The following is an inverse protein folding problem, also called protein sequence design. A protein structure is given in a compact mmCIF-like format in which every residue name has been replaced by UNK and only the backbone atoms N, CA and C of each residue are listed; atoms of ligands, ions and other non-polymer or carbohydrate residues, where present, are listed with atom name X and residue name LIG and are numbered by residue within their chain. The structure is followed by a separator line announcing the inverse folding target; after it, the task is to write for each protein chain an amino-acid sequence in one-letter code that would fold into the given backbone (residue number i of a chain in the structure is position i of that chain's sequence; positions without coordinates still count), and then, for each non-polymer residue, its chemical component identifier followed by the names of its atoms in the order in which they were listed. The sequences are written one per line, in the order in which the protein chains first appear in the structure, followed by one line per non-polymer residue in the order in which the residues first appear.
data_IF_021522361835
#
_entry.id   IF_021522361835
#
_cell.length_a   1.000
_cell.length_b   1.000
_cell.length_c   1.000
_cell.angle_alpha   90.00
_cell.angle_beta   90.00
_cell.angle_gamma   90.00
#
_symmetry.space_group_name_H-M   'P 1'
#
loop_
_entity.id
_entity.type
_entity.pdbx_description
1 polymer ?
#
# COMPACT_ATOMS: atom_id res chain seq x y z
N UNK A 1 12.73 0.86 59.66
CA UNK A 1 11.83 0.43 58.50
C UNK A 1 12.19 1.01 57.24
N UNK A 2 13.02 0.20 56.38
CA UNK A 2 13.36 0.83 55.09
C UNK A 2 12.33 1.02 53.95
N UNK A 3 12.02 2.13 53.44
CA UNK A 3 10.67 2.05 52.54
C UNK A 3 11.77 1.39 51.43
N UNK A 4 10.69 0.15 50.92
CA UNK A 4 11.06 -0.40 49.81
C UNK A 4 10.37 0.24 48.81
N UNK A 5 11.79 1.32 48.16
CA UNK A 5 11.29 1.41 46.58
C UNK A 5 10.79 1.17 45.78
N UNK A 6 9.36 1.30 45.10
CA UNK A 6 8.73 0.63 44.53
C UNK A 6 9.54 0.42 43.03
N UNK A 7 9.83 -0.73 42.62
CA UNK A 7 10.32 -1.24 41.45
C UNK A 7 10.01 0.26 40.04
N UNK A 8 10.57 0.99 39.22
CA UNK A 8 10.56 1.84 38.06
C UNK A 8 9.22 0.97 37.41
N UNK A 9 8.04 1.40 36.81
CA UNK A 9 6.97 0.74 36.26
C UNK A 9 6.80 1.79 34.91
N UNK A 10 7.05 1.34 34.07
CA UNK A 10 6.02 1.76 32.40
C UNK A 10 4.72 1.19 32.53
N UNK A 11 4.21 2.72 31.62
CA UNK A 11 2.99 2.37 31.27
C UNK A 11 2.60 1.60 29.72
N UNK A 12 2.06 0.42 29.68
CA UNK A 12 1.79 -0.27 28.84
C UNK A 12 0.71 -0.55 27.68
N UNK A 13 0.44 -1.52 27.08
CA UNK A 13 -0.80 -1.45 26.36
C UNK A 13 -1.88 -1.53 26.83
N UNK A 14 -2.21 -1.91 28.11
CA UNK A 14 -3.50 -2.78 29.24
C UNK A 14 -2.65 -3.14 30.33
N UNK A 15 -1.45 -2.98 30.52
CA UNK A 15 -1.03 -3.04 32.13
C UNK A 15 0.45 -2.54 32.09
N UNK A 16 0.89 -2.25 33.64
CA UNK A 16 2.07 -1.48 33.31
C UNK A 16 3.08 -2.98 33.38
N UNK A 17 4.42 -2.51 32.19
CA UNK A 17 5.25 -3.26 32.56
C UNK A 17 6.17 -2.73 33.23
N UNK A 18 7.36 -4.06 34.10
CA UNK A 18 8.13 -3.59 34.88
C UNK A 18 9.58 -3.45 33.84
N UNK A 19 10.40 -2.54 34.46
CA UNK A 19 11.71 -2.50 33.97
C UNK A 19 12.76 -3.32 33.64
N UNK A 20 12.79 -4.27 34.50
CA UNK A 20 12.78 -5.39 34.16
C UNK A 20 12.75 -6.36 32.77
N UNK A 21 11.59 -6.13 32.53
CA UNK A 21 10.87 -7.06 31.33
C UNK A 21 11.27 -6.29 30.46
N UNK A 22 11.13 -4.83 30.28
CA UNK A 22 11.74 -4.03 29.27
C UNK A 22 13.30 -4.44 28.95
N UNK A 23 14.16 -4.94 29.79
CA UNK A 23 15.53 -5.03 29.94
C UNK A 23 16.04 -6.70 29.03
N UNK A 24 14.78 -7.19 29.63
CA UNK A 24 14.44 -8.89 29.05
C UNK A 24 14.26 -8.67 27.70
N UNK A 25 13.14 -7.84 27.31
CA UNK A 25 12.51 -7.55 26.13
C UNK A 25 13.71 -7.05 25.37
N UNK A 26 14.86 -6.56 25.55
CA UNK A 26 16.16 -5.89 24.90
C UNK A 26 15.58 -4.53 24.30
N UNK A 27 14.37 -4.13 24.95
CA UNK A 27 14.01 -2.42 24.36
C UNK A 27 14.87 -1.61 25.18
N UNK A 28 15.35 -1.71 26.33
CA UNK A 28 16.57 -0.99 26.72
C UNK A 28 17.63 -1.37 26.88
N UNK A 29 18.92 -0.82 26.73
CA UNK A 29 20.39 -1.59 27.35
C UNK A 29 20.62 -1.50 28.80
N UNK A 30 21.59 -1.95 29.43
CA UNK A 30 22.06 -2.62 30.49
C UNK A 30 22.39 -0.56 31.11
N UNK A 31 22.61 0.33 30.04
CA UNK A 31 23.12 1.24 30.82
C UNK A 31 21.41 2.39 31.44
N UNK A 32 21.02 2.18 30.51
CA UNK A 32 19.54 2.67 31.01
C UNK A 32 18.97 2.10 31.97
N UNK A 33 18.43 0.30 32.37
CA UNK A 33 18.38 0.02 33.22
C UNK A 33 18.95 0.06 34.70
N UNK A 34 20.25 0.56 34.73
CA UNK A 34 20.93 0.78 35.08
C UNK A 34 20.77 2.13 36.19
N UNK A 35 20.68 3.25 35.11
CA UNK A 35 19.81 4.59 35.05
C UNK A 35 18.87 4.42 36.03
N UNK A 36 17.81 4.31 35.67
CA UNK A 36 16.65 3.67 35.74
C UNK A 36 16.56 3.44 37.68
N UNK A 37 16.80 2.32 37.81
CA UNK A 37 16.96 1.80 39.04
C UNK A 37 17.75 2.66 40.20
N UNK A 38 18.86 3.05 39.54
CA UNK A 38 19.49 4.09 40.79
C UNK A 38 19.11 5.70 40.67
N UNK A 39 17.81 5.92 40.17
CA UNK A 39 17.00 6.78 39.62
C UNK A 39 17.88 7.87 39.58
N UNK A 40 19.11 8.21 38.26
CA UNK A 40 19.76 9.01 37.60
C UNK A 40 18.66 9.50 36.50
N UNK A 41 17.51 8.96 35.86
CA UNK A 41 17.05 8.84 34.85
C UNK A 41 15.33 8.56 35.71
N UNK A 42 14.27 9.32 35.47
CA UNK A 42 12.91 9.06 35.34
C UNK A 42 12.01 7.97 34.55
N UNK A 43 11.09 7.10 34.84
CA UNK A 43 10.48 6.75 33.84
C UNK A 43 9.59 7.41 32.97
N UNK A 44 9.43 8.72 33.15
CA UNK A 44 8.71 9.83 31.96
C UNK A 44 9.63 9.77 31.24
N UNK A 45 11.17 10.23 31.71
CA UNK A 45 12.33 10.82 30.58
C UNK A 45 12.37 9.18 29.49
N UNK A 46 12.16 7.97 29.73
CA UNK A 46 12.56 7.10 29.07
C UNK A 46 11.58 7.21 28.55
N UNK A 47 10.15 6.80 28.71
CA UNK A 47 9.10 6.52 28.12
C UNK A 47 8.36 7.84 26.70
N UNK A 48 9.44 8.59 26.93
CA UNK A 48 9.59 9.18 26.27
C UNK A 48 10.10 9.35 24.78
N UNK A 49 11.41 8.45 25.10
CA UNK A 49 12.64 8.39 24.26
C UNK A 49 12.02 7.28 22.62
N UNK A 50 11.77 7.95 21.54
CA UNK A 50 11.48 6.75 20.32
C UNK A 50 11.83 5.59 20.44
N UNK A 51 12.76 4.85 20.75
CA UNK A 51 12.96 3.51 21.20
C UNK A 51 11.92 2.74 22.00
N UNK A 52 11.57 3.87 23.08
CA UNK A 52 10.99 2.92 24.07
C UNK A 52 9.70 2.86 23.72
N UNK A 53 9.24 3.99 23.64
CA UNK A 53 7.89 4.50 23.18
C UNK A 53 7.17 3.81 22.17
N UNK A 54 7.67 3.46 21.09
CA UNK A 54 7.42 2.23 20.06
C UNK A 54 7.17 0.98 20.51
N UNK A 55 7.53 0.66 21.69
CA UNK A 55 7.22 -0.45 22.21
C UNK A 55 6.45 -0.67 23.13
N UNK A 56 5.98 0.30 24.10
CA UNK A 56 5.07 0.74 24.69
C UNK A 56 3.79 0.97 24.62
N UNK A 57 3.86 1.72 23.34
CA UNK A 57 2.79 2.61 23.07
C UNK A 57 1.89 1.96 21.36
N UNK A 58 3.62 1.26 20.48
CA UNK A 58 2.92 1.34 19.16
C UNK A 58 3.82 2.91 18.40
N UNK A 59 3.53 2.73 16.86
CA UNK A 59 3.51 3.73 16.20
C UNK A 59 2.69 4.06 15.00
N UNK A 60 2.25 5.15 14.49
CA UNK A 60 1.54 5.18 12.79
C UNK A 60 0.29 4.33 12.56
N UNK A 61 -0.23 4.27 13.88
CA UNK A 61 -1.82 3.15 13.48
C UNK A 61 -2.58 4.13 12.84
N UNK A 62 -3.76 4.19 11.63
CA UNK A 62 -4.55 4.97 11.18
C UNK A 62 -5.60 4.93 12.09
N UNK A 63 -5.66 6.12 12.15
CA UNK A 63 -7.02 6.89 13.36
C UNK A 63 -7.68 7.02 12.96
N UNK A 64 -8.06 7.18 11.49
CA UNK A 64 -8.94 8.00 10.96
C UNK A 64 -9.22 8.40 9.06
N UNK A 65 -10.52 9.11 8.72
CA UNK A 65 -10.09 9.71 7.33
C UNK A 65 -9.86 11.28 7.70
N UNK A 66 -8.95 11.51 7.01
CA UNK A 66 -9.05 13.27 6.88
C UNK A 66 -9.66 13.90 5.63
N UNK A 67 -10.80 14.28 6.09
CA UNK A 67 -11.27 15.25 4.33
C UNK A 67 -10.74 16.54 4.17
N UNK A 68 -9.61 16.33 3.33
CA UNK A 68 -8.72 17.56 2.82
C UNK A 68 -9.71 18.56 2.57
N UNK A 69 -10.66 18.58 1.42
CA UNK A 69 -11.40 19.53 1.02
C UNK A 69 -12.06 20.56 2.33
N UNK A 70 -12.93 18.95 3.21
CA UNK A 70 -14.00 20.32 4.46
C UNK A 70 -12.79 20.56 5.85
N UNK A 71 -11.25 19.93 5.55
CA UNK A 71 -10.17 19.87 6.74
C UNK A 71 -10.75 19.19 7.67
N UNK A 72 -11.61 18.24 7.89
CA UNK A 72 -12.31 17.91 8.51
C UNK A 72 -11.72 16.45 8.84
N UNK A 73 -11.96 15.89 10.07
CA UNK A 73 -11.09 14.77 10.38
C UNK A 73 -12.50 13.78 10.86
N UNK A 74 -12.46 12.43 10.68
CA UNK A 74 -13.18 11.73 10.63
C UNK A 74 -12.77 10.27 11.46
N UNK A 75 -13.65 9.73 12.10
CA UNK A 75 -13.64 7.73 12.46
C UNK A 75 -13.96 7.43 11.46
N UNK A 76 -12.91 5.93 11.55
CA UNK A 76 -13.48 5.00 10.10
C UNK A 76 -14.53 4.92 10.23
N UNK A 77 -15.21 4.56 11.67
CA UNK A 77 -17.08 4.40 11.61
C UNK A 77 -17.77 5.74 10.85
N UNK A 78 -17.44 6.92 11.10
CA UNK A 78 -18.17 8.03 10.70
C UNK A 78 -17.82 8.36 9.33
N UNK A 79 -16.31 7.85 8.50
CA UNK A 79 -16.52 8.01 7.16
C UNK A 79 -17.50 6.68 6.53
N UNK A 80 -17.56 5.48 7.00
CA UNK A 80 -18.81 3.91 6.44
C UNK A 80 -20.29 5.27 6.38
N UNK A 81 -20.55 5.45 7.42
CA UNK A 81 -21.19 5.99 8.11
C UNK A 81 -22.22 7.30 6.59
N UNK A 82 -20.51 7.55 6.10
CA UNK A 82 -20.83 8.97 4.78
C UNK A 82 -20.75 8.49 3.90
N UNK A 83 -20.48 6.71 3.38
CA UNK A 83 -20.30 6.26 2.06
C UNK A 83 -18.72 6.45 1.65
N UNK A 84 -17.88 7.35 3.04
CA UNK A 84 -16.42 7.69 2.04
C UNK A 84 -15.76 6.71 1.98
N UNK A 85 -16.22 5.52 2.86
CA UNK A 85 -15.23 4.04 3.37
C UNK A 85 -16.73 2.94 3.17
N UNK A 86 -16.11 1.88 2.42
CA UNK A 86 -17.06 0.50 2.08
C UNK A 86 -17.11 -0.04 3.96
N UNK A 87 -18.06 -0.74 4.21
CA UNK A 87 -18.10 -1.54 5.24
C UNK A 87 -16.49 -2.37 5.35
N UNK A 88 -16.44 -3.21 4.45
CA UNK A 88 -15.42 -3.80 4.26
C UNK A 88 -14.36 -3.62 5.09
N UNK A 89 -13.73 -2.65 4.38
CA UNK A 89 -12.32 -1.21 4.68
C UNK A 89 -12.66 -1.08 5.50
N UNK A 90 -13.93 -0.54 6.09
CA UNK A 90 -13.90 0.61 7.41
C UNK A 90 -13.81 -0.96 8.87
N UNK A 91 -14.35 -2.16 8.49
CA UNK A 91 -14.10 -3.57 9.48
C UNK A 91 -13.04 -3.73 9.63
N UNK A 92 -11.64 -3.38 8.83
CA UNK A 92 -10.52 -4.11 8.81
C UNK A 92 -9.46 -3.34 9.28
N UNK A 93 -9.68 -1.75 9.00
CA UNK A 93 -8.84 -0.68 9.20
C UNK A 93 -9.54 -0.96 11.42
N UNK A 94 -10.57 -0.76 11.50
CA UNK A 94 -10.85 -0.92 12.69
C UNK A 94 -10.22 -2.21 12.86
N UNK A 95 -10.53 -3.43 12.91
CA UNK A 95 -9.34 -4.94 13.13
C UNK A 95 -8.15 -4.51 13.48
N UNK A 96 -7.75 -3.57 12.77
CA UNK A 96 -5.97 -3.33 12.97
C UNK A 96 -6.13 -2.44 14.37
N UNK A 97 -6.43 -1.17 14.56
CA UNK A 97 -6.78 -0.92 14.93
C UNK A 97 -6.79 -1.70 16.96
N UNK A 98 -8.05 -2.41 16.79
CA UNK A 98 -8.33 -3.14 17.86
C UNK A 98 -6.74 -4.14 18.17
N UNK A 99 -6.34 -4.60 17.37
CA UNK A 99 -5.44 -5.52 17.42
C UNK A 99 -3.97 -5.18 17.46
N UNK A 100 -3.85 -3.51 17.40
CA UNK A 100 -2.72 -3.04 17.64
C UNK A 100 -2.78 -2.12 18.69
N UNK A 101 -3.81 -2.39 19.45
CA UNK A 101 -3.78 -1.66 21.02
C UNK A 101 -5.05 -0.71 21.19
N UNK A 102 -5.41 -0.36 20.23
CA UNK A 102 -6.57 0.40 20.72
C UNK A 102 -7.73 1.10 19.55
N UNK A 103 -8.71 0.93 19.39
CA UNK A 103 -9.87 1.16 19.12
C UNK A 103 -9.51 3.12 19.00
N UNK A 104 -9.64 4.05 18.06
CA UNK A 104 -8.75 5.37 18.16
C UNK A 104 -10.26 6.11 17.85
N UNK A 105 -10.58 7.24 18.63
CA UNK A 105 -11.53 8.16 18.62
C UNK A 105 -10.21 9.30 17.89
N UNK A 106 -10.12 9.98 16.84
CA UNK A 106 -9.32 10.65 16.41
C UNK A 106 -9.64 11.99 16.17
N UNK A 107 -11.68 12.53 16.78
CA UNK A 107 -11.60 14.05 16.87
C UNK A 107 -11.54 14.29 18.17
N UNK A 108 -11.60 13.18 19.57
CA UNK A 108 -11.09 13.44 20.84
C UNK A 108 -9.40 13.17 21.46
N UNK A 109 -9.00 12.55 20.29
CA UNK A 109 -7.94 11.72 20.58
C UNK A 109 -7.78 11.15 21.72
N UNK A 110 -8.50 10.14 21.60
CA UNK A 110 -8.68 9.20 22.47
C UNK A 110 -8.49 7.79 21.82
N UNK A 111 -7.74 6.71 22.84
CA UNK A 111 -7.69 5.48 22.65
C UNK A 111 -8.47 4.93 23.48
N UNK A 112 -9.23 3.49 23.37
CA UNK A 112 -10.03 3.14 23.88
C UNK A 112 -10.31 1.76 23.63
N UNK A 113 -10.93 1.01 24.51
CA UNK A 113 -11.03 -0.26 24.45
C UNK A 113 -12.08 -0.29 23.64
N UNK A 114 -12.25 -1.92 22.75
CA UNK A 114 -13.33 -1.97 22.17
C UNK A 114 -14.92 -1.96 22.99
N UNK A 115 -14.83 -1.99 24.04
CA UNK A 115 -16.11 -2.19 24.49
C UNK A 115 -16.49 -0.75 24.94
N UNK A 116 -15.61 0.04 25.40
CA UNK A 116 -15.63 1.84 25.34
C UNK A 116 -15.71 2.72 24.12
N UNK A 117 -15.37 1.92 22.50
CA UNK A 117 -15.48 2.58 21.56
C UNK A 117 -17.18 1.95 21.14
N UNK A 118 -17.47 1.16 21.69
CA UNK A 118 -18.86 0.69 21.15
C UNK A 118 -19.51 1.83 21.68
N UNK A 119 -19.55 1.48 23.23
CA UNK A 119 -20.81 2.59 24.47
C UNK A 119 -20.31 3.96 23.87
N UNK A 120 -19.52 4.73 23.42
CA UNK A 120 -19.34 6.05 23.25
C UNK A 120 -19.59 6.13 21.58
N UNK A 121 -19.85 5.13 20.62
CA UNK A 121 -20.28 5.02 19.84
C UNK A 121 -19.51 5.35 18.61
N UNK A 122 -18.04 5.33 19.15
CA UNK A 122 -16.83 5.36 18.27
C UNK A 122 -16.80 4.62 16.92
N UNK A 123 -17.42 3.24 17.24
CA UNK A 123 -17.54 1.98 16.33
C UNK A 123 -19.53 1.71 16.40
N UNK A 124 -19.60 1.05 15.35
CA UNK A 124 -20.94 0.52 15.53
C UNK A 124 -21.33 -0.46 16.20
N UNK A 125 -22.32 -0.97 16.86
CA UNK A 125 -22.49 -1.91 18.07
C UNK A 125 -22.52 -3.32 17.07
N UNK A 126 -22.73 -3.46 15.76
CA UNK A 126 -22.99 -4.55 14.96
C UNK A 126 -21.86 -5.31 14.79
N UNK A 127 -20.35 -3.97 15.24
CA UNK A 127 -19.00 -4.86 14.81
C UNK A 127 -18.46 -5.37 16.38
N UNK A 128 -19.16 -4.62 17.52
CA UNK A 128 -18.67 -5.01 18.68
C UNK A 128 -17.90 -6.34 18.74
N UNK A 129 -18.70 -7.77 18.76
CA UNK A 129 -17.98 -9.30 18.38
C UNK A 129 -16.73 -8.93 17.82
N UNK A 130 -16.88 -8.99 16.35
CA UNK A 130 -15.66 -8.91 15.53
C UNK A 130 -14.69 -8.34 15.66
N UNK A 131 -14.79 -6.81 16.12
CA UNK A 131 -13.64 -6.17 16.81
C UNK A 131 -13.01 -6.53 18.41
N UNK A 132 -14.31 -7.44 19.50
CA UNK A 132 -13.85 -7.54 20.36
C UNK A 132 -12.85 -9.44 19.57
N UNK A 133 -12.96 -10.03 18.98
CA UNK A 133 -12.19 -11.03 18.79
C UNK A 133 -10.72 -10.46 18.04
N UNK A 134 -10.84 -9.60 17.52
CA UNK A 134 -9.12 -8.50 16.83
C UNK A 134 -8.54 -8.13 17.84
N UNK A 135 -9.13 -7.53 19.08
CA UNK A 135 -8.59 -7.05 20.16
C UNK A 135 -8.00 -8.29 21.00
N UNK A 136 -8.16 -9.78 20.73
CA UNK A 136 -7.53 -11.00 21.95
C UNK A 136 -6.31 -10.69 20.56
N UNK A 137 -5.97 -10.60 19.69
CA UNK A 137 -4.16 -10.29 19.43
C UNK A 137 -3.49 -9.04 20.57
N UNK A 138 -4.50 -8.42 21.04
CA UNK A 138 -3.55 -7.65 22.28
C UNK A 138 -3.63 -7.69 23.91
N UNK A 139 -4.92 -8.65 23.81
CA UNK A 139 -5.36 -9.16 25.04
C UNK A 139 -4.74 -10.72 25.74
N UNK A 140 -5.01 -10.83 24.42
CA UNK A 140 -4.23 -12.87 24.47
C UNK A 140 -5.59 -13.78 24.24
N UNK A 141 -5.30 -14.80 23.54
CA UNK A 141 -6.11 -16.18 23.14
C UNK A 141 -5.85 -16.90 24.53
N UNK A 142 -7.43 -17.37 24.66
CA UNK A 142 -7.02 -18.41 25.79
C UNK A 142 -7.03 -19.70 25.04
N UNK A 143 -6.04 -20.74 25.67
CA UNK A 143 -5.52 -21.60 25.03
C UNK A 143 -6.83 -22.70 25.39
N UNK A 144 -7.58 -23.56 24.94
CA UNK A 144 -8.72 -24.21 25.02
C UNK A 144 -8.13 -25.87 25.75
N UNK A 145 -7.01 -25.80 25.92
CA UNK A 145 -6.76 -27.41 26.46
C UNK A 145 -5.27 -26.91 27.60
N UNK A 146 -4.84 -25.84 28.02
CA UNK A 146 -4.08 -25.44 28.74
C UNK A 146 -4.58 -24.17 29.30
N UNK A 147 -5.63 -23.52 29.27
CA UNK A 147 -6.31 -22.48 29.76
C UNK A 147 -4.89 -21.22 29.94
N UNK A 148 -4.29 -21.47 29.49
CA UNK A 148 -3.02 -20.26 29.54
C UNK A 148 -3.52 -19.30 28.46
N UNK A 149 -3.22 -18.16 28.89
CA UNK A 149 -2.82 -17.10 27.44
C UNK A 149 -1.72 -17.34 27.06
N UNK A 150 -2.44 -17.05 25.40
CA UNK A 150 -1.14 -17.48 24.36
C UNK A 150 -1.19 -16.54 23.38
N UNK A 151 -0.15 -15.81 22.60
CA UNK A 151 -0.21 -14.45 21.81
C UNK A 151 -0.95 -14.65 20.79
N UNK A 152 -1.19 -13.72 19.83
CA UNK A 152 -1.54 -14.18 18.48
C UNK A 152 -0.93 -15.48 17.28
N UNK A 153 0.03 -15.17 17.70
CA UNK A 153 0.97 -16.02 16.41
C UNK A 153 0.67 -17.43 16.67
N UNK A 154 0.77 -17.76 18.36
CA UNK A 154 0.47 -19.33 18.67
C UNK A 154 -1.03 -19.69 18.69
N UNK A 155 -2.20 -18.64 18.64
CA UNK A 155 -3.50 -18.91 18.55
C UNK A 155 -3.44 -19.10 16.89
N UNK A 156 -2.72 -18.43 16.07
CA UNK A 156 -2.46 -19.17 14.47
C UNK A 156 -2.19 -20.55 14.37
N UNK A 157 -1.09 -20.68 15.01
CA UNK A 157 0.02 -22.03 14.99
C UNK A 157 -1.12 -23.53 15.63
N UNK A 158 -2.02 -23.16 16.48
CA UNK A 158 -3.18 -24.08 16.56
C UNK A 158 -4.94 -23.88 15.91
N UNK A 159 -4.29 -23.07 14.73
CA UNK A 159 -5.86 -22.66 14.13
C UNK A 159 -6.94 -22.44 15.19
N UNK A 160 -6.99 -21.78 16.46
CA UNK A 160 -7.85 -21.26 17.02
C UNK A 160 -8.36 -19.46 16.32
N UNK A 161 -7.75 -18.81 15.45
CA UNK A 161 -8.39 -17.91 13.93
C UNK A 161 -7.94 -18.15 13.08
N UNK A 162 -8.84 -17.62 11.84
CA UNK A 162 -8.67 -17.61 10.63
C UNK A 162 -7.38 -17.47 10.47
N UNK A 163 -6.57 -18.77 9.27
CA UNK A 163 -5.43 -17.98 9.14
C UNK A 163 -5.27 -16.78 8.50
N UNK A 164 -5.92 -16.20 7.57
CA UNK A 164 -5.83 -14.56 6.57
C UNK A 164 -6.26 -13.59 8.00
N UNK A 165 -7.17 -13.84 8.90
CA UNK A 165 -7.49 -12.99 9.59
C UNK A 165 -6.49 -12.57 10.74
N UNK A 166 -5.19 -13.81 10.66
CA UNK A 166 -4.55 -13.85 12.06
C UNK A 166 -3.05 -13.08 11.25
N UNK A 167 -3.21 -13.49 10.17
CA UNK A 167 -1.39 -12.97 9.28
C UNK A 167 -2.30 -11.46 9.10
N UNK A 168 -2.82 -10.90 8.35
CA UNK A 168 -3.31 -9.42 8.80
C UNK A 168 -3.04 -9.00 10.15
N UNK A 169 -3.68 -9.34 10.95
CA UNK A 169 -3.76 -8.42 12.27
C UNK A 169 -2.10 -8.63 13.16
N UNK A 170 -1.19 -9.61 12.70
CA UNK A 170 0.25 -9.77 12.66
C UNK A 170 0.97 -8.73 12.42
N UNK A 171 0.47 -8.27 10.67
CA UNK A 171 1.09 -7.64 9.80
C UNK A 171 0.96 -6.20 10.05
N UNK A 172 -0.36 -5.72 10.71
CA UNK A 172 -0.74 -4.56 11.66
C UNK A 172 -0.11 -4.20 12.32
N UNK A 173 0.34 -5.33 13.55
CA UNK A 173 0.85 -5.20 14.69
C UNK A 173 2.53 -5.01 14.56
N UNK A 174 3.55 -5.34 13.21
CA UNK A 174 4.65 -5.38 13.10
C UNK A 174 4.99 -3.80 12.41
N UNK A 175 3.99 -3.41 11.34
CA UNK A 175 4.50 -2.29 10.68
C UNK A 175 4.07 -0.94 11.89
N UNK A 176 3.15 -1.23 13.24
CA UNK A 176 2.70 -0.42 14.24
C UNK A 176 4.15 -0.46 15.36
N UNK A 177 4.84 -1.16 14.93
CA UNK A 177 6.25 -0.98 16.01
C UNK A 177 6.69 -2.44 16.39
N UNK A 178 5.89 -3.47 16.39
CA UNK A 178 6.60 -4.61 16.89
C UNK A 178 5.54 -5.72 17.39
N UNK A 179 5.64 -7.00 17.70
CA UNK A 179 4.49 -8.18 17.86
C UNK A 179 4.84 -7.95 19.23
N UNK A 180 2.83 -8.02 19.63
CA UNK A 180 2.66 -7.88 20.71
C UNK A 180 2.35 -9.13 22.11
N UNK A 181 3.14 -8.88 22.64
CA UNK A 181 3.49 -9.66 23.71
C UNK A 181 2.06 -9.44 25.04
N UNK A 182 0.81 -10.70 25.16
CA UNK A 182 -0.08 -10.12 25.96
C UNK A 182 0.14 -10.17 27.42
N UNK A 183 0.81 -10.94 27.48
CA UNK A 183 0.84 -11.73 29.08
C UNK A 183 2.00 -10.22 29.93
N UNK A 184 2.94 -9.73 29.22
CA UNK A 184 3.75 -8.29 29.28
C UNK A 184 3.20 -6.90 29.15
N UNK A 185 1.91 -7.30 28.21
CA UNK A 185 0.94 -5.80 27.74
C UNK A 185 2.00 -4.85 26.99
N UNK A 186 2.92 -5.41 26.38
CA UNK A 186 3.88 -4.23 25.37
C UNK A 186 4.43 -4.77 24.11
N UNK A 187 4.72 -4.30 23.29
CA UNK A 187 5.24 -4.78 21.95
C UNK A 187 6.67 -5.43 22.44
N UNK A 188 7.31 -6.44 21.23
CA UNK A 188 8.79 -6.74 21.60
C UNK A 188 9.51 -6.93 20.07
N UNK A 189 10.83 -6.35 20.43
CA UNK A 189 11.18 -6.77 18.80
C UNK A 189 11.26 -7.77 18.00
N UNK A 190 10.90 -7.98 16.98
CA UNK A 190 10.97 -9.56 16.64
C UNK A 190 11.89 -10.48 16.24
N UNK A 191 13.33 -10.30 16.61
CA UNK A 191 14.32 -11.14 17.27
C UNK A 191 13.95 -11.51 18.57
N UNK A 192 12.90 -10.92 19.79
CA UNK A 192 12.74 -11.61 20.78
C UNK A 192 11.13 -12.23 20.89
N UNK A 193 10.30 -11.55 19.86
CA UNK A 193 9.44 -12.44 19.03
C UNK A 193 9.88 -14.02 19.28
N UNK A 194 10.68 -13.99 18.25
CA UNK A 194 11.35 -15.16 17.54
C UNK A 194 11.95 -16.32 19.11
N UNK A 195 12.34 -15.54 19.94
CA UNK A 195 12.69 -16.21 21.45
C UNK A 195 11.43 -16.47 22.04
N UNK A 196 10.64 -15.74 21.53
CA UNK A 196 9.39 -16.25 22.92
C UNK A 196 8.12 -17.49 22.35
N UNK A 197 8.65 -17.30 21.06
CA UNK A 197 7.75 -18.07 19.71
C UNK A 197 6.37 -17.50 19.87
N UNK A 198 6.29 -16.08 19.38
CA UNK A 198 5.48 -15.67 18.83
C UNK A 198 5.47 -15.03 17.53
N UNK A 199 6.53 -15.50 16.89
CA UNK A 199 6.85 -15.44 15.61
C UNK A 199 8.11 -16.66 15.26
N UNK A 200 7.92 -16.90 13.74
CA UNK A 200 8.73 -17.71 13.16
C UNK A 200 8.72 -17.31 11.52
N UNK A 201 10.35 -17.88 11.02
CA UNK A 201 10.86 -17.89 9.43
C UNK A 201 9.65 -17.71 8.71
N UNK A 202 9.20 -18.70 8.66
CA UNK A 202 7.75 -19.35 7.99
C UNK A 202 6.70 -17.98 7.67
N UNK A 203 6.20 -17.22 8.88
CA UNK A 203 5.35 -16.21 8.68
C UNK A 203 6.48 -15.00 8.49
N UNK A 204 7.55 -14.78 8.76
CA UNK A 204 8.24 -13.68 8.17
C UNK A 204 8.75 -13.83 6.45
N UNK A 205 8.48 -14.42 5.71
CA UNK A 205 8.42 -15.07 4.53
C UNK A 205 7.23 -14.46 4.28
N UNK A 206 6.09 -14.87 4.52
CA UNK A 206 4.69 -14.59 4.29
C UNK A 206 4.62 -13.16 4.26
N UNK A 207 4.75 -12.80 5.24
CA UNK A 207 4.89 -10.94 5.96
C UNK A 207 5.89 -10.30 4.76
N UNK A 208 6.65 -10.89 4.34
CA UNK A 208 8.24 -10.27 3.52
C UNK A 208 7.30 -9.99 2.13
N UNK A 209 6.69 -11.28 1.72
CA UNK A 209 6.14 -11.37 0.58
C UNK A 209 5.02 -10.41 -0.30
N UNK A 210 5.63 -9.49 -0.70
CA UNK A 210 4.47 -8.75 -1.59
C UNK A 210 3.68 -9.33 -2.29
N UNK A 211 3.62 -10.65 -3.28
CA UNK A 211 2.68 -11.15 -4.03
C UNK A 211 2.11 -11.85 -3.07
N UNK A 212 1.72 -11.93 -2.04
CA UNK A 212 0.50 -13.33 -1.13
C UNK A 212 -0.19 -12.53 -0.57
N UNK A 213 -1.37 -13.30 0.21
CA UNK A 213 -2.32 -12.92 1.13
C UNK A 213 -2.27 -11.76 2.13
N UNK A 214 -0.92 -11.11 2.15
CA UNK A 214 -0.69 -10.15 3.10
C UNK A 214 -1.44 -8.76 2.63
N UNK A 215 -1.81 -8.74 1.64
CA UNK A 215 -2.43 -7.36 0.94
C UNK A 215 -3.94 -7.17 1.38
N UNK A 216 -4.22 -7.14 2.41
CA UNK A 216 -5.35 -7.41 3.75
C UNK A 216 -5.90 -5.68 3.75
N UNK A 217 -5.31 -4.98 3.32
CA UNK A 217 -5.85 -3.73 3.40
C UNK A 217 -6.18 -2.86 2.30
N UNK A 218 -7.38 -1.82 2.36
CA UNK A 218 -7.64 -1.70 1.33
C UNK A 218 -7.93 0.04 0.59
N UNK A 219 -6.88 1.11 -0.31
CA UNK A 219 -7.20 2.28 -0.15
C UNK A 219 -8.17 2.66 -0.94
N UNK A 220 -8.88 3.62 -0.60
CA UNK A 220 -10.11 4.25 -0.71
C UNK A 220 -10.11 5.04 -1.66
N UNK A 221 -8.65 5.36 -2.23
CA UNK A 221 -8.75 6.66 -2.93
C UNK A 221 -7.98 5.81 -4.61
N UNK A 222 -7.30 4.85 -4.37
CA UNK A 222 -7.02 4.25 -5.34
C UNK A 222 -7.34 2.81 -5.90
N UNK A 223 -8.63 2.42 -5.29
CA UNK A 223 -8.67 0.88 -4.75
C UNK A 223 -7.96 -0.20 -4.77
N UNK A 224 -6.38 0.13 -4.25
CA UNK A 224 -5.08 -0.96 -4.49
C UNK A 224 -5.48 -1.64 -2.94
N UNK A 225 -5.27 -3.52 -3.15
CA UNK A 225 -4.91 -3.72 -2.26
C UNK A 225 -3.64 -3.62 -1.83
N UNK A 226 -3.13 -3.18 -0.87
CA UNK A 226 -1.73 -2.95 0.05
C UNK A 226 -1.52 -3.51 1.43
N UNK A 227 -0.45 -3.46 1.64
CA UNK A 227 -0.12 -4.13 3.03
C UNK A 227 -0.60 -2.68 4.19
N UNK A 228 -0.24 -3.06 5.41
CA UNK A 228 -0.78 -2.04 6.15
C UNK A 228 0.25 -1.07 6.11
N UNK A 229 1.28 -1.44 5.82
CA UNK A 229 2.52 -0.69 5.88
C UNK A 229 2.51 0.44 4.28
N UNK A 230 2.29 -0.55 3.33
CA UNK A 230 1.90 0.46 2.38
C UNK A 230 1.15 2.02 2.37
N UNK A 231 -0.14 1.37 3.35
CA UNK A 231 -1.35 2.41 3.45
C UNK A 231 -1.10 3.72 4.30
N UNK A 232 -0.11 3.08 5.49
CA UNK A 232 0.38 4.23 6.65
C UNK A 232 1.30 4.63 5.78
N UNK A 233 2.44 4.33 5.28
CA UNK A 233 3.64 5.09 4.05
C UNK A 233 2.76 5.68 2.92
N UNK A 234 1.83 5.25 2.88
CA UNK A 234 1.20 6.47 1.37
C UNK A 234 1.42 7.82 1.94
N UNK A 235 1.94 8.33 0.69
CA UNK A 235 2.03 9.80 0.92
C UNK A 235 1.06 10.15 0.01
N UNK A 236 0.18 11.10 0.41
CA UNK A 236 -0.18 12.02 -0.15
C UNK A 236 1.06 12.54 -0.62
N UNK A 237 0.82 13.14 -2.28
CA UNK A 237 1.58 13.85 -2.99
C UNK A 237 1.49 15.63 -2.84
N UNK A 238 2.36 15.65 -1.62
CA UNK A 238 2.15 17.39 -1.03
C UNK A 238 2.67 18.23 -2.33
N UNK A 239 1.94 19.27 -1.66
CA UNK A 239 2.13 20.65 -2.52
C UNK A 239 3.98 21.23 -2.56
N UNK A 240 4.49 20.56 -2.02
CA UNK A 240 6.04 21.07 -1.81
C UNK A 240 6.63 20.02 -2.80
N UNK A 241 6.15 18.31 -2.82
CA UNK A 241 6.48 17.90 -3.88
C UNK A 241 6.25 18.03 -5.48
N UNK A 242 5.13 18.86 -5.39
CA UNK A 242 4.41 18.94 -6.35
C UNK A 242 5.40 20.07 -7.23
N UNK A 243 5.80 21.02 -6.63
CA UNK A 243 6.88 22.43 -6.82
C UNK A 243 8.41 21.48 -6.92
N UNK A 244 8.81 20.54 -6.04
CA UNK A 244 9.60 20.00 -6.33
C UNK A 244 10.15 19.35 -7.23
N UNK A 245 8.96 18.51 -7.97
CA UNK A 245 8.95 17.67 -9.17
C UNK A 245 8.59 18.61 -10.15
N UNK A 246 8.43 19.86 -9.82
CA UNK A 246 8.01 20.89 -11.64
C UNK A 246 7.09 20.42 -12.05
N UNK A 247 6.14 19.97 -11.64
CA UNK A 247 4.85 19.69 -11.95
C UNK A 247 3.81 20.80 -11.53
N UNK A 248 4.10 21.53 -10.65
CA UNK A 248 3.74 23.20 -10.47
C UNK A 248 4.81 24.38 -10.38
N UNK A 249 4.05 25.28 -10.99
CA UNK A 249 5.18 26.21 -10.85
C UNK A 249 5.10 27.37 -9.82
N UNK A 250 5.88 28.41 -9.63
CA UNK A 250 6.27 28.97 -8.10
C UNK A 250 4.92 29.59 -7.98
N UNK A 251 4.17 30.34 -8.97
CA UNK A 251 2.85 31.16 -8.64
C UNK A 251 1.86 30.32 -8.44
N UNK A 252 1.51 28.82 -9.04
CA UNK A 252 0.93 27.79 -8.14
C UNK A 252 1.17 27.64 -7.24
N UNK A 253 1.94 27.56 -6.80
CA UNK A 253 2.68 27.02 -5.09
C UNK A 253 2.36 27.96 -3.82
N UNK A 254 2.70 29.47 -4.61
CA UNK A 254 1.95 30.44 -3.64
C UNK A 254 0.85 30.79 -3.60
N UNK A 255 -0.49 30.84 -4.68
CA UNK A 255 -1.56 30.91 -4.53
C UNK A 255 -2.33 29.56 -4.05
N UNK A 256 -1.60 28.32 -3.84
CA UNK A 256 -1.96 26.99 -2.68
C UNK A 256 -1.70 27.48 -1.42
N UNK A 257 -0.63 27.82 -1.10
CA UNK A 257 0.14 28.21 0.15
C UNK A 257 -0.40 29.80 1.06
N UNK A 258 -1.01 30.18 -0.11
CA UNK A 258 -2.16 31.76 0.31
C UNK A 258 -3.76 30.96 0.55
N UNK A 259 -3.92 30.06 -0.05
CA UNK A 259 -5.31 29.87 -0.14
C UNK A 259 -6.13 30.63 -1.23
N UNK A 260 -5.46 30.87 -2.17
CA UNK A 260 -5.88 31.48 -3.40
C UNK A 260 -6.86 30.85 -4.40
N UNK A 261 -6.03 29.58 -4.19
CA UNK A 261 -6.17 28.33 -5.48
C UNK A 261 -6.53 26.84 -3.68
N UNK A 262 -7.65 26.34 -4.38
CA UNK A 262 -7.70 24.62 -3.23
C UNK A 262 -7.00 23.85 -4.47
N UNK A 263 -6.24 22.83 -3.60
CA UNK A 263 -6.17 21.34 -4.02
C UNK A 263 -6.58 20.79 -4.80
N UNK A 264 -8.17 20.74 -5.18
CA UNK A 264 -8.70 20.34 -5.72
C UNK A 264 -8.48 21.11 -7.04
N UNK A 265 -8.85 22.22 -7.29
CA UNK A 265 -8.70 23.12 -8.46
C UNK A 265 -7.38 22.76 -9.03
N UNK A 266 -6.59 22.75 -8.36
CA UNK A 266 -5.17 22.35 -8.74
C UNK A 266 -5.14 20.97 -9.62
N UNK A 267 -5.84 20.23 -8.97
CA UNK A 267 -4.99 18.61 -9.31
C UNK A 267 -5.90 18.29 -10.47
N UNK A 268 -7.43 19.05 -10.81
CA UNK A 268 -8.38 19.15 -11.97
C UNK A 268 -7.82 19.48 -13.33
N UNK A 269 -6.66 20.48 -13.10
CA UNK A 269 -5.59 20.54 -14.30
C UNK A 269 -5.00 19.72 -15.20
N UNK A 270 -5.45 19.51 -16.10
CA UNK A 270 -4.97 18.73 -17.06
C UNK A 270 -2.97 18.92 -16.72
N UNK A 271 -2.27 19.81 -16.86
CA UNK A 271 -0.90 19.91 -16.93
C UNK A 271 -0.39 19.17 -15.23
N UNK A 272 -1.46 19.13 -14.23
CA UNK A 272 -0.94 18.54 -13.29
C UNK A 272 -2.18 16.95 -12.76
N UNK A 273 -2.83 16.53 -13.03
CA UNK A 273 -3.65 15.74 -13.28
C UNK A 273 -2.85 14.46 -13.82
N UNK A 274 -2.65 14.69 -15.08
CA UNK A 274 -1.34 14.04 -15.78
C UNK A 274 -0.13 13.03 -15.13
N UNK A 275 0.27 14.03 -14.18
CA UNK A 275 1.18 13.60 -13.28
C UNK A 275 0.78 12.75 -12.05
N UNK A 276 -0.61 13.54 -11.51
CA UNK A 276 -1.13 12.73 -10.34
C UNK A 276 -1.29 11.46 -11.09
N UNK A 277 -2.37 11.15 -11.76
CA UNK A 277 -2.79 9.97 -12.17
C UNK A 277 -2.53 9.13 -13.61
N UNK A 278 -1.78 9.66 -14.29
CA UNK A 278 -1.21 9.68 -15.60
C UNK A 278 -2.20 9.70 -16.71
N UNK A 279 -1.79 9.67 -17.58
CA UNK A 279 -3.16 9.57 -19.26
C UNK A 279 -3.36 7.93 -19.56
N UNK A 280 -4.71 8.52 -20.40
CA UNK A 280 -5.32 6.94 -20.62
C UNK A 280 -4.45 6.03 -21.36
N UNK A 281 -4.19 4.86 -20.85
CA UNK A 281 -3.54 3.76 -21.45
C UNK A 281 -4.60 3.01 -21.92
N UNK A 282 -3.77 2.11 -23.20
CA UNK A 282 -4.77 1.12 -23.73
C UNK A 282 -5.96 0.55 -22.92
N UNK A 283 -7.01 0.81 -22.72
CA UNK A 283 -7.90 0.23 -22.09
C UNK A 283 -8.63 -1.18 -22.26
N UNK A 284 -8.69 -1.37 -23.54
CA UNK A 284 -9.47 -2.31 -24.05
C UNK A 284 -9.47 -2.65 -25.54
N UNK A 285 -10.30 -3.23 -26.27
CA UNK A 285 -10.35 -3.33 -27.66
C UNK A 285 -11.86 -2.62 -28.00
N UNK A 286 -12.00 -1.90 -29.05
CA UNK A 286 -13.40 -1.81 -29.57
C UNK A 286 -13.63 -2.61 -30.95
N UNK A 287 -14.08 -3.59 -30.73
CA UNK A 287 -14.90 -4.24 -32.43
C UNK A 287 -15.96 -3.59 -33.21
N UNK A 288 -15.41 -3.26 -34.03
CA UNK A 288 -16.14 -1.97 -35.22
C UNK A 288 -17.43 -2.81 -35.81
N UNK A 289 -17.00 -4.07 -36.13
CA UNK A 289 -18.03 -5.05 -36.56
C UNK A 289 -20.11 -5.06 -35.77
N UNK A 290 -19.41 -5.12 -34.55
CA UNK A 290 -20.43 -5.20 -33.92
C UNK A 290 -21.02 -4.62 -32.23
N UNK A 291 -19.96 -2.80 -32.75
CA UNK A 291 -19.53 -2.04 -31.75
C UNK A 291 -19.61 -2.19 -30.39
N UNK A 292 -18.86 -3.31 -30.01
CA UNK A 292 -18.70 -3.66 -28.24
C UNK A 292 -16.98 -3.27 -28.01
N UNK A 293 -17.49 -3.01 -26.87
CA UNK A 293 -16.06 -2.83 -26.14
C UNK A 293 -15.73 -4.11 -25.27
N UNK A 294 -14.64 -4.50 -25.34
CA UNK A 294 -13.80 -5.97 -25.07
C UNK A 294 -12.82 -5.48 -23.99
N UNK A 295 -12.73 -6.13 -23.47
CA UNK A 295 -11.20 -6.16 -22.20
C UNK A 295 -10.21 -6.96 -22.93
N UNK A 296 -9.05 -6.84 -22.68
CA UNK A 296 -8.00 -7.49 -23.37
C UNK A 296 -7.66 -8.66 -23.32
N UNK A 297 -8.04 -9.45 -21.97
CA UNK A 297 -8.34 -10.72 -21.62
C UNK A 297 -9.49 -11.19 -22.58
N UNK A 298 -10.82 -10.85 -22.72
CA UNK A 298 -11.84 -11.11 -23.49
C UNK A 298 -11.52 -11.57 -24.83
N UNK A 299 -10.73 -10.62 -25.18
CA UNK A 299 -10.46 -10.11 -27.08
C UNK A 299 -9.68 -11.24 -27.32
N UNK A 300 -8.65 -11.84 -26.11
CA UNK A 300 -8.18 -12.80 -26.39
C UNK A 300 -8.62 -14.43 -26.44
N UNK A 301 -9.67 -14.37 -25.47
CA UNK A 301 -10.03 -15.53 -24.90
C UNK A 301 -11.19 -15.96 -26.41
N UNK A 302 -11.70 -14.87 -27.37
CA UNK A 302 -12.18 -14.57 -28.43
C UNK A 302 -11.19 -14.90 -29.89
N UNK A 303 -10.47 -15.07 -29.69
CA UNK A 303 -9.06 -15.25 -30.97
C UNK A 303 -9.24 -13.52 -31.59
N UNK A 304 -9.08 -12.68 -30.70
CA UNK A 304 -9.18 -11.58 -31.86
C UNK A 304 -7.96 -10.81 -31.82
N UNK A 305 -6.99 -11.27 -30.74
CA UNK A 305 -5.61 -10.75 -30.10
C UNK A 305 -5.03 -12.09 -30.00
N UNK A 306 -3.89 -12.30 -30.43
CA UNK A 306 -2.93 -13.38 -29.73
C UNK A 306 -2.71 -13.32 -28.32
N UNK A 307 -2.08 -14.59 -27.61
CA UNK A 307 -1.59 -14.65 -26.25
C UNK A 307 -0.62 -13.34 -26.08
N UNK A 308 0.35 -13.25 -26.44
CA UNK A 308 1.52 -12.40 -26.75
C UNK A 308 1.00 -11.13 -27.06
N UNK A 309 0.18 -10.41 -27.91
CA UNK A 309 -0.13 -9.28 -28.02
C UNK A 309 -0.78 -8.48 -26.66
N UNK A 310 -2.09 -9.61 -26.04
CA UNK A 310 -2.30 -9.17 -25.18
C UNK A 310 -1.91 -9.54 -23.83
N UNK A 311 -0.79 -10.31 -23.66
CA UNK A 311 0.42 -10.16 -22.23
C UNK A 311 0.55 -8.78 -22.64
N UNK A 312 1.71 -8.44 -23.12
CA UNK A 312 1.84 -7.26 -23.63
C UNK A 312 1.46 -5.84 -23.26
N UNK A 313 0.37 -5.96 -23.64
CA UNK A 313 -1.21 -4.88 -23.21
C UNK A 313 -1.04 -4.63 -22.25
N UNK A 314 -1.22 -5.64 -21.21
CA UNK A 314 -1.81 -6.29 -19.71
C UNK A 314 -0.53 -5.71 -18.70
N UNK A 315 0.65 -6.03 -19.34
CA UNK A 315 2.01 -5.44 -18.78
C UNK A 315 1.78 -4.07 -18.56
N UNK A 316 1.70 -3.64 -19.93
CA UNK A 316 1.62 -1.79 -19.99
C UNK A 316 0.33 -1.17 -19.04
N UNK A 317 -0.88 -1.69 -19.15
CA UNK A 317 -1.76 -1.46 -17.73
C UNK A 317 -1.47 -1.59 -16.69
N UNK A 318 -0.66 -2.46 -16.18
CA UNK A 318 0.02 -2.99 -14.71
C UNK A 318 1.24 -2.14 -14.70
N UNK A 319 2.10 -1.64 -15.40
CA UNK A 319 3.25 -0.90 -15.38
C UNK A 319 3.04 0.65 -15.04
N UNK A 320 1.37 1.04 -15.88
CA UNK A 320 1.22 2.45 -15.74
C UNK A 320 -0.14 2.66 -14.67
N UNK A 321 -0.36 1.76 -13.88
CA UNK A 321 -1.04 1.89 -12.27
C UNK A 321 -1.75 0.44 -12.42
N UNK A 322 -2.32 0.28 -13.08
CA UNK A 322 -4.27 -0.41 -13.06
C UNK A 322 -4.30 -1.45 -14.05
N UNK A 323 -4.60 -2.58 -14.29
CA UNK A 323 -5.53 -3.26 -15.01
C UNK A 323 -7.03 -2.76 -15.27
N UNK A 324 -7.11 -2.57 -16.46
CA UNK A 324 -8.64 -1.75 -16.45
C UNK A 324 -10.21 -2.78 -17.21
N UNK A 325 -10.91 -2.65 -16.23
CA UNK A 325 -12.09 -3.18 -16.95
C UNK A 325 -12.89 -1.91 -17.81
N UNK A 326 -12.41 -2.34 -18.85
CA UNK A 326 -13.41 -0.89 -19.95
C UNK A 326 -15.04 -1.21 -20.17
N UNK A 327 -15.35 -2.61 -19.56
CA UNK A 327 -16.74 -2.60 -19.56
C UNK A 327 -17.10 -2.20 -18.36
N UNK A 328 -17.31 -2.23 -17.02
CA UNK A 328 -17.81 -1.75 -15.86
C UNK A 328 -16.47 -0.69 -15.67
N UNK A 329 -16.13 -0.09 -16.33
CA UNK A 329 -15.45 1.14 -15.98
C UNK A 329 -14.31 1.52 -14.77
N UNK A 330 -13.89 0.14 -14.91
CA UNK A 330 -13.04 0.04 -13.48
C UNK A 330 -11.40 0.04 -13.16
N UNK A 331 -10.64 0.51 -12.78
CA UNK A 331 -9.61 0.43 -12.80
C UNK A 331 -9.19 -0.86 -11.02
N UNK A 332 -8.46 -1.73 -11.63
CA UNK A 332 -8.18 -2.59 -10.90
C UNK A 332 -6.40 -2.98 -10.52
N UNK A 333 -6.49 -3.52 -9.29
CA UNK A 333 -4.93 -4.20 -8.98
C UNK A 333 -4.66 -5.34 -9.73
N UNK A 334 -3.73 -6.13 -10.13
CA UNK A 334 -3.49 -7.27 -10.38
C UNK A 334 -4.45 -8.51 -9.91
N UNK A 335 -4.20 -8.16 -8.62
CA UNK A 335 -4.83 -9.39 -8.17
C UNK A 335 -6.66 -9.37 -8.06
N UNK A 336 -6.97 -7.83 -8.00
CA UNK A 336 -8.14 -7.95 -8.33
C UNK A 336 -8.99 -8.52 -9.46
N UNK A 337 -7.83 -7.82 -10.45
CA UNK A 337 -8.37 -8.09 -12.13
C UNK A 337 -8.43 -9.64 -12.21
N UNK A 338 -7.01 -10.15 -11.37
CA UNK A 338 -7.38 -11.82 -11.53
C UNK A 338 -8.41 -12.56 -10.45
N UNK A 339 -8.64 -12.45 -9.68
CA UNK A 339 -9.87 -12.52 -8.82
C UNK A 339 -11.64 -12.64 -9.49
N UNK A 340 -11.47 -11.34 -9.74
CA UNK A 340 -12.89 -11.06 -10.96
C UNK A 340 -12.98 -11.16 -12.17
N UNK A 341 -11.45 -11.76 -12.69
CA UNK A 341 -11.58 -12.47 -14.12
C UNK A 341 -11.46 -11.65 -14.93
N UNK A 342 -11.19 -10.64 -14.68
CA UNK A 342 -10.51 -9.51 -15.93
C UNK A 342 -9.13 -9.56 -16.57
N UNK A 343 -8.76 -10.61 -15.84
CA UNK A 343 -7.21 -10.99 -16.81
C UNK A 343 -7.35 -12.97 -16.41
N UNK A 344 -6.88 -13.50 -17.15
CA UNK A 344 -6.48 -14.91 -16.30
C UNK A 344 -5.37 -15.41 -15.10
N UNK A 345 -5.54 -16.32 -14.85
CA UNK A 345 -5.08 -16.81 -13.33
C UNK A 345 -3.46 -17.02 -13.91
N UNK A 346 -3.40 -17.60 -15.00
CA UNK A 346 -2.19 -18.04 -15.62
C UNK A 346 -1.10 -16.76 -15.78
N UNK A 347 -1.43 -15.78 -15.95
CA UNK A 347 -0.72 -14.04 -16.08
C UNK A 347 -0.26 -13.64 -15.11
N UNK A 348 -1.40 -13.96 -13.62
CA UNK A 348 -1.18 -13.15 -12.50
C UNK A 348 0.84 -12.58 -12.06
N UNK A 349 1.28 -13.44 -12.01
CA UNK A 349 2.65 -13.32 -11.43
C UNK A 349 3.47 -12.75 -12.63
N UNK A 350 3.09 -12.53 -14.04
CA UNK A 350 3.51 -11.68 -15.13
C UNK A 350 3.34 -10.57 -14.77
N UNK A 351 1.80 -10.19 -14.52
CA UNK A 351 1.46 -8.83 -14.59
C UNK A 351 1.57 -8.32 -13.27
N UNK A 352 1.74 -9.01 -12.39
CA UNK A 352 2.60 -8.49 -10.77
C UNK A 352 3.96 -7.92 -10.93
N UNK A 353 4.46 -9.17 -11.12
CA UNK A 353 6.23 -8.69 -12.11
C UNK A 353 6.14 -7.09 -13.14
N UNK A 354 5.34 -7.29 -13.63
CA UNK A 354 4.68 -5.55 -13.95
C UNK A 354 4.35 -4.30 -13.27
N UNK A 355 3.57 -4.65 -12.56
CA UNK A 355 2.92 -3.93 -11.49
C UNK A 355 4.44 -3.19 -10.15
N UNK A 356 4.80 -3.88 -10.05
CA UNK A 356 6.14 -3.42 -9.64
C UNK A 356 7.11 -2.20 -10.36
N UNK A 357 7.03 -2.03 -11.56
CA UNK A 357 7.02 -0.69 -12.14
C UNK A 357 6.13 0.56 -11.60
N UNK A 358 5.14 0.56 -10.53
CA UNK A 358 4.11 1.40 -9.95
C UNK A 358 4.92 1.01 -8.74
N UNK A 359 4.62 0.21 -8.12
CA UNK A 359 4.68 0.11 -6.38
C UNK A 359 6.03 0.03 -6.11
N UNK A 360 7.70 -0.42 -6.90
CA UNK A 360 8.83 -0.21 -6.82
C UNK A 360 9.09 -1.82 -6.75
N UNK A 361 10.49 -1.74 -7.10
CA UNK A 361 11.33 -3.30 -7.02
C UNK A 361 12.30 -3.18 -5.45
N UNK A 362 12.00 -4.23 -4.96
CA UNK A 362 12.76 -4.10 -3.80
C UNK A 362 14.43 -4.60 -3.85
N UNK A 363 15.41 -4.12 -3.97
CA UNK A 363 16.77 -3.70 -3.69
C UNK A 363 17.13 -5.02 -3.17
N UNK A 364 17.30 -6.46 -3.38
CA UNK A 364 18.12 -7.47 -3.03
C UNK A 364 19.37 -6.69 -1.71
N UNK A 365 20.01 -5.74 -2.09
CA UNK A 365 21.25 -5.19 -1.68
C UNK A 365 20.80 -3.86 -0.48
N UNK A 366 19.71 -3.69 -0.44
CA UNK A 366 19.11 -2.72 0.37
C UNK A 366 18.21 -2.86 1.11
N UNK A 367 17.20 -3.31 0.71
CA UNK A 367 15.93 -3.65 1.27
C UNK A 367 14.90 -2.45 0.65
N UNK A 368 15.79 -1.58 0.17
CA UNK A 368 15.54 0.02 -0.58
C UNK A 368 14.43 -0.76 -2.10
N UNK A 369 13.35 0.14 -2.16
CA UNK A 369 12.13 0.44 -2.65
C UNK A 369 13.12 0.97 -3.96
N UNK A 370 12.90 0.67 -5.19
CA UNK A 370 14.00 1.33 -5.99
C UNK A 370 13.12 1.56 -7.53
N UNK A 371 13.12 2.37 -8.23
CA UNK A 371 12.27 2.37 -9.66
C UNK A 371 12.40 1.68 -10.37
N UNK A 372 11.86 1.81 -11.44
CA UNK A 372 11.48 0.54 -13.04
C UNK A 372 13.02 0.62 -13.82
N UNK A 373 13.78 2.05 -13.41
CA UNK A 373 14.72 2.19 -14.71
C UNK A 373 16.23 1.98 -13.24
N UNK A 374 16.27 2.38 -12.25
CA UNK A 374 16.90 1.60 -11.32
C UNK A 374 17.14 -0.07 -11.25
N UNK A 375 15.95 -0.94 -11.25
CA UNK A 375 16.30 -2.26 -11.51
C UNK A 375 16.78 -2.19 -12.50
N UNK A 376 16.16 -1.88 -14.02
CA UNK A 376 17.06 -2.42 -15.24
C UNK A 376 18.37 -1.86 -15.14
N UNK A 377 18.95 -0.64 -14.49
CA UNK A 377 20.13 -0.63 -14.22
C UNK A 377 21.24 -1.81 -13.54
N UNK A 378 20.42 -2.69 -12.41
CA UNK A 378 20.88 -3.67 -11.95
C UNK A 378 20.82 -4.85 -12.20
N UNK A 379 19.81 -4.95 -13.29
CA UNK A 379 19.76 -6.01 -14.38
C UNK A 379 18.43 -7.33 -13.16
N UNK A 380 18.14 -6.39 -12.73
CA UNK A 380 17.10 -7.31 -11.29
C UNK A 380 15.88 -7.61 -12.48
N UNK A 381 15.59 -6.88 -14.10
CA UNK A 381 13.82 -6.98 -15.20
C UNK A 381 14.98 -7.23 -16.08
N UNK A 382 14.58 -7.77 -17.41
CA UNK A 382 15.12 -7.98 -18.61
C UNK A 382 14.96 -6.84 -19.33
N UNK A 383 15.91 -6.48 -19.95
CA UNK A 383 16.25 -5.05 -20.85
C UNK A 383 15.17 -5.26 -21.79
N UNK A 384 14.62 -5.38 -22.45
CA UNK A 384 13.58 -5.21 -23.61
C UNK A 384 12.04 -5.15 -22.73
N UNK A 385 11.97 -5.90 -22.06
CA UNK A 385 10.82 -5.86 -20.79
C UNK A 385 11.09 -4.25 -20.07
N UNK A 386 11.45 -4.52 -19.26
CA UNK A 386 11.87 -3.06 -18.49
C UNK A 386 12.29 -1.29 -19.56
N UNK A 387 12.14 -1.70 -20.99
CA UNK A 387 12.42 -0.53 -21.85
C UNK A 387 10.85 -0.29 -22.50
N UNK A 388 10.02 -1.46 -22.32
CA UNK A 388 8.71 -1.98 -23.29
C UNK A 388 7.82 -0.84 -21.82
N UNK A 389 8.12 -1.32 -20.56
CA UNK A 389 7.45 -0.80 -19.80
C UNK A 389 7.40 0.72 -19.31
N UNK A 390 9.09 1.33 -19.68
CA UNK A 390 9.52 2.54 -19.17
C UNK A 390 8.78 3.24 -20.33
N UNK A 391 8.53 3.21 -21.76
CA UNK A 391 8.00 4.13 -22.53
C UNK A 391 6.90 4.17 -22.92
N UNK A 392 5.73 2.64 -22.36
CA UNK A 392 4.65 3.00 -21.63
C UNK A 392 4.12 3.90 -20.73
N UNK A 393 4.99 3.71 -19.31
CA UNK A 393 4.76 5.26 -18.71
C UNK A 393 5.05 6.30 -19.29
N UNK A 394 6.00 7.04 -20.06
CA UNK A 394 6.16 8.15 -20.82
C UNK A 394 5.18 8.40 -21.51
N UNK A 395 4.57 7.43 -22.32
CA UNK A 395 3.45 7.83 -23.00
C UNK A 395 2.29 7.85 -22.63
N UNK A 396 2.27 7.67 -21.39
CA UNK A 396 0.93 7.73 -20.51
C UNK A 396 1.01 8.94 -18.74
N UNK A 397 1.93 9.61 -19.38
CA UNK A 397 1.97 10.96 -18.78
C UNK A 397 4.00 11.24 -17.77
N UNK A 398 4.82 10.10 -18.30
CA UNK A 398 6.17 10.55 -17.18
C UNK A 398 6.23 9.57 -16.13
N UNK A 399 7.54 9.61 -16.08
CA UNK A 399 8.20 8.13 -15.34
C UNK A 399 7.72 8.42 -14.25
N UNK A 400 7.39 6.98 -13.62
CA UNK A 400 6.65 6.96 -12.25
C UNK A 400 7.65 6.58 -11.10
N UNK A 401 7.38 7.42 -9.92
CA UNK A 401 8.44 7.66 -9.03
C UNK A 401 7.32 6.82 -7.93
N UNK A 402 8.43 5.49 -7.47
CA UNK A 402 7.47 4.73 -6.57
C UNK A 402 7.50 4.95 -5.23
N UNK A 403 8.70 6.02 -5.05
CA UNK A 403 8.26 6.65 -3.61
C UNK A 403 7.65 7.37 -3.38
N UNK A 404 7.22 8.11 -3.79
CA UNK A 404 6.05 9.29 -4.08
C UNK A 404 4.72 8.90 -4.73
N UNK A 405 4.45 7.82 -5.57
CA UNK A 405 3.35 7.45 -5.37
C UNK A 405 2.58 8.39 -7.45
N UNK A 406 3.56 9.19 -7.85
CA UNK A 406 3.35 9.79 -8.52
C UNK A 406 4.23 9.92 -9.91
N UNK A 407 3.72 10.32 -10.83
CA UNK A 407 4.54 10.69 -12.14
C UNK A 407 5.89 11.67 -12.31
N UNK A 408 6.72 11.79 -12.58
CA UNK A 408 7.44 12.80 -13.02
C UNK A 408 7.54 13.17 -14.04
N UNK A 409 8.14 14.62 -14.70
CA UNK A 409 8.87 14.91 -16.17
C UNK A 409 9.71 14.54 -15.94
N UNK A 410 10.57 14.10 -17.52
CA UNK A 410 11.43 13.86 -17.88
C UNK A 410 12.77 13.80 -17.44
N UNK A 411 12.63 15.55 -17.57
CA UNK A 411 13.98 16.38 -15.91
C UNK A 411 14.20 15.55 -15.30
N UNK A 412 12.95 15.60 -14.02
CA UNK A 412 13.20 15.29 -13.05
C UNK A 412 13.40 13.50 -12.71
N UNK A 413 12.96 12.93 -14.10
CA UNK A 413 13.11 11.91 -13.75
C UNK A 413 15.10 11.36 -14.16
N UNK A 414 15.56 12.35 -14.34
CA UNK A 414 16.74 12.30 -14.78
C UNK A 414 17.61 12.66 -13.17
N UNK A 415 16.84 13.95 -12.98
CA UNK A 415 18.05 14.62 -11.87
C UNK A 415 17.53 13.54 -10.66
N UNK A 416 16.55 12.87 -10.47
CA UNK A 416 16.14 11.65 -9.35
C UNK A 416 16.93 10.26 -10.03
N UNK A 417 17.74 10.20 -10.70
CA UNK A 417 18.06 8.88 -11.40
C UNK A 417 16.96 7.88 -11.09
N UNK A 418 15.95 7.97 -12.13
CA UNK A 418 14.90 7.73 -12.47
C UNK A 418 14.92 7.41 -14.07
N UNK A 419 15.81 7.91 -14.90
CA UNK A 419 15.88 7.60 -15.96
C UNK A 419 17.77 8.32 -16.69
N UNK A 420 18.02 8.04 -17.94
CA UNK A 420 18.90 8.35 -18.48
C UNK A 420 19.05 8.54 -19.55
N UNK A 421 20.47 9.04 -20.35
CA UNK A 421 20.69 9.52 -21.76
C UNK A 421 20.51 8.63 -22.39
N UNK A 422 21.05 7.68 -21.92
CA UNK A 422 21.41 5.89 -22.58
C UNK A 422 19.91 5.66 -23.04
N UNK A 423 19.65 5.22 -22.09
CA UNK A 423 17.39 4.78 -22.52
C UNK A 423 16.99 5.81 -23.32
N UNK A 424 17.41 7.21 -22.77
CA UNK A 424 16.36 8.36 -23.44
C UNK A 424 16.94 8.26 -24.90
N UNK A 425 17.86 8.21 -25.69
CA UNK A 425 18.40 7.39 -27.22
C UNK A 425 17.86 6.06 -27.36
N UNK A 426 17.93 5.03 -26.62
CA UNK A 426 17.08 3.97 -26.73
C UNK A 426 15.42 4.29 -27.53
N UNK A 427 14.90 4.89 -26.34
CA UNK A 427 13.14 5.30 -26.68
C UNK A 427 13.26 6.03 -27.85
N UNK A 428 14.24 7.07 -28.11
CA UNK A 428 13.82 8.07 -29.17
C UNK A 428 14.24 7.60 -30.88
N UNK A 429 15.04 6.33 -30.90
CA UNK A 429 15.28 5.83 -31.83
C UNK A 429 13.97 5.30 -32.04
N UNK A 430 13.97 5.12 -33.56
CA UNK A 430 12.27 4.80 -33.86
C UNK A 430 12.88 3.16 -34.96
N UNK A 431 14.03 2.49 -34.56
CA UNK A 431 14.55 1.16 -34.55
C UNK A 431 13.69 -0.22 -34.34
N UNK A 432 14.17 -1.19 -34.36
CA UNK A 432 13.50 -2.55 -33.87
C UNK A 432 13.34 -2.42 -32.24
N UNK A 433 14.30 -2.03 -31.86
CA UNK A 433 14.87 -2.29 -30.21
C UNK A 433 13.48 -1.39 -29.29
N UNK A 434 12.74 -0.78 -29.63
CA UNK A 434 11.22 -0.07 -29.14
C UNK A 434 10.13 -0.50 -29.50
N UNK A 435 10.23 -1.13 -30.56
CA UNK A 435 8.93 -1.36 -31.02
C UNK A 435 8.59 -2.84 -30.43
N UNK A 436 8.07 -2.88 -29.14
CA UNK A 436 7.57 -3.66 -28.11
C UNK A 436 6.30 -4.14 -28.22
N UNK A 437 5.33 -3.09 -29.08
CA UNK A 437 3.67 -3.73 -29.07
C UNK A 437 3.99 -3.77 -30.72
N UNK A 438 2.47 -4.70 -31.21
CA UNK A 438 1.83 -5.23 -32.10
C UNK A 438 0.50 -4.74 -32.43
N UNK A 439 0.35 -4.01 -33.67
CA UNK A 439 -0.96 -3.65 -34.13
C UNK A 439 -2.00 -4.85 -34.60
N UNK A 440 -2.66 -5.31 -34.34
CA UNK A 440 -3.54 -6.50 -34.44
C UNK A 440 -3.92 -6.20 -36.50
N UNK A 441 -4.62 -5.48 -36.16
CA UNK A 441 -5.06 -4.70 -37.90
C UNK A 441 -4.03 -4.53 -39.04
N UNK A 442 -2.54 -4.32 -38.74
CA UNK A 442 -1.78 -3.65 -39.96
C UNK A 442 -0.75 -4.70 -39.57
N UNK A 443 -0.57 -5.76 -38.84
CA UNK A 443 0.28 -6.62 -38.19
C UNK A 443 2.11 -6.23 -38.36
N UNK A 444 2.22 -4.82 -37.50
CA UNK A 444 3.08 -4.20 -37.42
C UNK A 444 3.66 -3.68 -36.18
N UNK A 445 4.73 -3.96 -35.89
CA UNK A 445 5.19 -3.40 -34.32
C UNK A 445 5.71 -2.16 -34.55
N UNK A 446 5.43 -1.59 -33.30
CA UNK A 446 5.02 0.07 -33.19
C UNK A 446 5.97 0.26 -31.86
N UNK A 447 5.73 1.38 -31.75
CA UNK A 447 5.95 2.03 -30.15
C UNK A 447 4.79 1.69 -29.39
N UNK A 448 4.52 2.05 -28.31
CA UNK A 448 3.24 2.11 -27.35
C UNK A 448 2.58 3.36 -27.74
N UNK A 449 3.14 4.69 -27.90
CA UNK A 449 2.93 6.13 -27.82
C UNK A 449 2.25 5.80 -30.09
N UNK A 450 2.85 5.10 -30.93
CA UNK A 450 2.32 5.14 -31.74
C UNK A 450 1.28 3.74 -31.77
N UNK A 451 0.73 2.93 -31.09
CA UNK A 451 -0.12 2.16 -30.69
C UNK A 451 -1.20 3.10 -30.38
N UNK A 452 -1.21 3.50 -29.02
CA UNK A 452 -2.11 4.75 -28.83
C UNK A 452 -2.27 5.88 -29.22
N UNK A 453 -2.15 6.16 -30.28
CA UNK A 453 -2.27 7.16 -31.34
C UNK A 453 -3.59 6.55 -32.44
N UNK A 454 -3.38 4.96 -32.53
CA UNK A 454 -4.03 4.72 -33.10
C UNK A 454 -6.06 4.26 -32.59
N UNK A 455 -5.65 4.30 -30.99
CA UNK A 455 -6.74 3.83 -30.16
C UNK A 455 -7.81 5.25 -30.78
N UNK A 456 -8.81 4.62 -30.33
CA UNK A 456 -10.26 5.91 -29.98
C UNK A 456 -10.72 5.81 -28.55
N UNK A 457 -11.04 7.22 -28.34
CA UNK A 457 -11.29 7.76 -26.95
C UNK A 457 -13.18 6.91 -26.68
N UNK A 458 -13.54 6.35 -25.83
CA UNK A 458 -15.10 6.12 -25.65
C UNK A 458 -15.43 7.48 -25.29
N UNK A 459 -16.79 7.84 -25.88
CA UNK A 459 -17.23 9.14 -25.00
C UNK A 459 -17.54 9.24 -23.86
N UNK A 460 -18.08 7.96 -23.34
CA UNK A 460 -18.72 7.44 -22.27
C UNK A 460 -17.99 7.12 -20.83
N UNK A 461 -16.92 6.82 -21.38
CA UNK A 461 -15.53 6.29 -20.18
C UNK A 461 -14.97 7.24 -19.80
N UNK A 462 -13.75 7.86 -21.00
CA UNK A 462 -13.16 8.54 -21.54
C UNK A 462 -12.13 7.41 -21.68
N UNK A 463 -12.31 6.12 -21.87
CA UNK A 463 -10.97 5.29 -21.88
C UNK A 463 -10.26 5.32 -23.66
N UNK A 464 -9.11 4.70 -23.76
CA UNK A 464 -8.47 4.82 -24.85
C UNK A 464 -8.76 3.32 -25.28
N UNK A 465 -9.78 3.14 -26.25
CA UNK A 465 -9.56 1.59 -26.81
C UNK A 465 -9.15 1.26 -28.45
N UNK A 466 -8.19 0.27 -28.35
CA UNK A 466 -7.79 -0.16 -29.89
C UNK A 466 -9.08 -0.75 -30.48
N UNK A 467 -9.56 -0.51 -31.62
CA UNK A 467 -10.45 -0.13 -32.76
C UNK A 467 -9.80 -1.74 -33.69
N UNK A 468 -10.58 -2.68 -33.17
CA UNK A 468 -10.41 -3.82 -34.11
C UNK A 468 -11.21 -4.12 -35.50
N UNK A 469 -10.87 -3.68 -36.82
CA UNK A 469 -11.59 -4.47 -37.83
C UNK A 469 -11.73 -6.00 -38.58
N UNK A 470 -11.29 -6.60 -37.75
CA UNK A 470 -11.69 -8.18 -37.97
C UNK A 470 -13.06 -8.02 -38.23
N UNK A 471 -13.49 -8.92 -39.68
CA UNK A 471 -14.65 -9.63 -39.75
C UNK A 471 -14.56 -11.12 -38.83
N UNK A 472 -15.73 -11.27 -38.16
CA UNK A 472 -15.76 -12.73 -37.50
C UNK A 472 -16.10 -13.45 -38.91
#
# INVERSE_FOLDING_TARGET
MSETSKAPKFHGIRKDVSVTELFESKIINEDLYKDLNTGKLTVDEVSEMESVRRYLEGTNSIAGVYLQSTKETLSIYEAKQRGLLTPGTSLVLLEAQAATGFVIDPVKNKKLSVEDAAALGVVGSEWKNKLLSAERAVTGYKDPYTDKMISLFQALKKDLIVKDHGIRLLEAQIATGGIIDPVYSHRVPVQVAYQRGYFDEEINQILSDPDDDTKGFFDPNTHENLTYLQLVERKDVSVAELFESKIINEDLYKDLNTGKLTVDEVSEMESVRKYLEGTNSIAGVYLQSTKETLSIYEAKQRGLLTPGTSLVLLEAQAATGFVIDPVKNKKLSVEDAAALGVVGSEWKNKLLSAERAVTGYKDPYTDKMISLFQALKKDLIVKDHGVRLLEAQIATGGIIDPVYSHRVPVQVAYQRGYFDEEINQILSDAGDDTKGFFDPNTHENLTYLQLVQRCMIDPKTGLSLLPLNKKM
#
